data_IF_980621481959
#
_entry.id   IF_980621481959
#
_cell.length_a   1.000
_cell.length_b   1.000
_cell.length_c   1.000
_cell.angle_alpha   90.00
_cell.angle_beta   90.00
_cell.angle_gamma   90.00
#
_symmetry.space_group_name_H-M   'P 1'
#
loop_
_entity.id
_entity.type
_entity.pdbx_description
1 polymer ?
#
# COMPACT_ATOMS: atom_id res chain seq x y z
N UNK A 1 16.09 -18.48 -6.14
CA UNK A 1 15.78 -17.12 -7.15
C UNK A 1 16.38 -16.36 -5.67
N UNK A 2 17.75 -15.45 -5.91
CA UNK A 2 18.15 -14.33 -5.63
C UNK A 2 16.78 -13.41 -4.91
N UNK A 3 16.42 -12.55 -3.48
CA UNK A 3 15.41 -11.65 -3.46
C UNK A 3 15.89 -10.65 -4.98
N UNK A 4 14.75 -10.00 -5.52
CA UNK A 4 14.93 -8.79 -6.55
C UNK A 4 15.31 -7.77 -5.67
N UNK A 5 14.80 -7.90 -4.33
CA UNK A 5 14.82 -6.79 -3.08
C UNK A 5 16.13 -6.84 -2.82
N UNK A 6 17.07 -6.20 -2.90
CA UNK A 6 18.41 -6.03 -2.27
C UNK A 6 18.34 -4.31 -0.99
N UNK A 7 18.16 -5.01 0.21
CA UNK A 7 18.22 -4.02 1.48
C UNK A 7 19.36 -2.61 1.89
N UNK A 8 20.37 -3.79 0.76
CA UNK A 8 21.79 -3.06 0.87
C UNK A 8 21.84 -1.70 0.38
N UNK A 9 22.38 -0.96 1.85
CA UNK A 9 22.28 0.84 1.59
C UNK A 9 21.02 1.41 1.21
N UNK A 10 20.00 0.50 1.68
CA UNK A 10 18.53 0.93 1.50
C UNK A 10 18.20 1.81 2.70
N UNK A 11 18.95 2.18 3.40
CA UNK A 11 19.12 3.05 4.55
C UNK A 11 20.75 3.72 4.98
N UNK A 12 20.63 5.02 4.91
CA UNK A 12 21.91 5.65 5.19
C UNK A 12 21.79 6.60 6.99
N UNK A 13 23.20 6.55 7.68
CA UNK A 13 23.17 6.87 8.93
C UNK A 13 24.17 8.11 8.56
N UNK A 14 24.30 8.93 8.58
CA UNK A 14 24.90 10.27 8.55
C UNK A 14 24.95 10.98 10.13
N UNK A 15 25.73 10.11 11.16
CA UNK A 15 25.66 10.39 12.11
C UNK A 15 26.47 11.59 12.42
N UNK A 16 27.51 12.30 11.66
CA UNK A 16 28.32 13.63 11.16
C UNK A 16 26.84 15.10 11.80
N UNK A 17 26.48 14.74 10.76
CA UNK A 17 24.83 15.69 9.94
C UNK A 17 23.71 15.47 10.67
N UNK A 18 23.96 14.62 11.94
CA UNK A 18 22.62 13.92 11.88
C UNK A 18 21.76 13.26 11.47
N UNK A 19 21.46 12.64 10.05
CA UNK A 19 20.63 12.79 9.08
C UNK A 19 20.34 11.31 9.07
N UNK A 20 19.06 10.48 8.77
CA UNK A 20 18.63 9.66 8.05
C UNK A 20 18.44 9.94 6.73
N UNK A 21 18.62 8.88 5.43
CA UNK A 21 18.90 9.38 4.08
C UNK A 21 18.49 7.77 3.43
N UNK A 22 17.14 7.58 2.60
CA UNK A 22 16.76 6.24 2.26
C UNK A 22 17.12 6.94 0.32
N UNK A 23 17.02 5.81 -0.54
CA UNK A 23 17.79 6.20 -2.18
C UNK A 23 16.57 6.97 -2.58
N UNK A 24 15.75 7.79 -2.05
CA UNK A 24 15.03 8.85 -3.11
C UNK A 24 16.25 10.47 -2.23
N UNK A 25 16.74 10.32 -1.36
CA UNK A 25 17.08 11.54 -1.03
C UNK A 25 17.08 12.93 -0.16
N UNK A 26 15.31 11.83 0.05
CA UNK A 26 14.59 13.03 1.23
C UNK A 26 15.25 12.46 2.58
N UNK A 27 15.30 13.43 3.71
CA UNK A 27 15.55 13.52 4.86
C UNK A 27 14.50 12.25 5.91
N UNK A 28 14.85 12.00 6.43
CA UNK A 28 14.20 11.04 7.19
C UNK A 28 14.45 11.00 8.91
N UNK A 29 12.96 10.80 9.58
CA UNK A 29 13.36 10.49 10.78
C UNK A 29 12.99 9.67 11.49
N UNK A 30 14.05 8.49 12.35
CA UNK A 30 13.31 7.37 13.11
C UNK A 30 12.06 8.30 14.45
N UNK A 31 11.08 7.30 14.13
CA UNK A 31 10.17 7.63 15.40
C UNK A 31 9.41 6.64 16.13
N UNK A 32 9.50 6.77 17.53
CA UNK A 32 9.04 5.55 18.50
C UNK A 32 7.11 5.52 18.23
N UNK A 33 7.42 3.92 17.63
CA UNK A 33 5.87 3.89 17.22
C UNK A 33 4.49 4.42 18.05
N UNK A 34 4.92 4.12 19.03
CA UNK A 34 4.00 4.44 20.06
C UNK A 34 3.15 6.11 20.08
N UNK A 35 4.46 6.73 19.77
CA UNK A 35 4.16 8.09 19.75
C UNK A 35 4.03 8.35 18.14
N UNK A 36 3.89 7.54 16.92
CA UNK A 36 3.52 7.75 15.81
C UNK A 36 2.27 7.25 15.56
N UNK A 37 1.69 6.00 16.09
CA UNK A 37 0.39 5.64 16.69
C UNK A 37 -0.54 6.84 17.61
N UNK A 38 -0.15 7.19 18.71
CA UNK A 38 -0.63 8.40 19.40
C UNK A 38 -1.01 9.72 18.28
N UNK A 39 -0.15 9.86 17.70
CA UNK A 39 0.06 10.87 16.00
C UNK A 39 -1.27 10.44 15.21
N UNK A 40 -1.11 9.34 14.68
CA UNK A 40 -2.05 9.10 13.75
C UNK A 40 -3.88 9.21 14.42
N UNK A 41 -3.39 8.80 15.46
CA UNK A 41 -4.93 8.75 15.91
C UNK A 41 -5.46 10.04 16.44
N UNK A 42 -4.80 11.08 16.76
CA UNK A 42 -5.45 12.35 17.08
C UNK A 42 -5.06 13.14 15.59
N UNK A 43 -4.54 13.10 13.94
CA UNK A 43 -4.82 13.49 13.37
C UNK A 43 -5.77 13.35 12.79
N UNK A 44 -6.93 14.53 12.19
CA UNK A 44 -7.75 14.37 11.13
C UNK A 44 -7.54 14.18 9.79
N UNK A 45 -6.58 13.92 9.01
CA UNK A 45 -5.76 13.01 7.87
C UNK A 45 -4.73 12.07 7.97
N UNK A 46 -4.91 11.37 8.95
CA UNK A 46 -3.82 10.30 9.20
C UNK A 46 -4.02 9.44 7.27
N UNK A 47 -4.97 9.70 6.91
CA UNK A 47 -4.79 8.40 5.89
C UNK A 47 -4.41 9.39 4.97
N UNK A 48 -4.81 10.81 4.26
CA UNK A 48 -4.35 11.41 3.33
C UNK A 48 -2.31 11.41 4.10
N UNK A 49 -2.17 11.88 5.29
CA UNK A 49 -0.49 11.38 5.61
C UNK A 49 0.09 9.97 4.99
N UNK A 50 -0.67 9.01 4.87
CA UNK A 50 -0.44 7.64 4.88
C UNK A 50 -0.32 7.27 3.20
N UNK A 51 -1.23 8.14 2.51
CA UNK A 51 -1.19 8.51 1.08
C UNK A 51 0.35 8.53 -0.10
N UNK A 52 0.56 9.69 0.84
CA UNK A 52 1.70 10.64 0.75
C UNK A 52 2.84 9.79 1.11
N UNK A 53 2.89 8.80 2.28
CA UNK A 53 4.09 7.71 2.35
C UNK A 53 3.92 6.76 1.35
N UNK A 54 2.70 6.21 1.00
CA UNK A 54 3.15 5.13 0.33
C UNK A 54 3.16 5.72 -1.31
N UNK A 55 2.55 6.59 -1.73
CA UNK A 55 3.55 7.17 -3.04
C UNK A 55 4.81 7.09 -2.80
N UNK A 56 5.73 7.61 -1.91
CA UNK A 56 7.15 7.71 -2.31
C UNK A 56 7.71 6.39 -1.96
N UNK A 57 7.04 5.39 -1.24
CA UNK A 57 7.42 4.13 -1.55
C UNK A 57 7.08 3.66 -3.07
N UNK A 58 6.12 3.65 -3.77
CA UNK A 58 5.66 3.16 -4.80
C UNK A 58 6.88 4.16 -5.77
N UNK A 59 7.36 5.38 -6.06
CA UNK A 59 8.39 5.94 -6.89
C UNK A 59 9.32 5.38 -6.14
N UNK A 60 10.01 4.89 -5.21
CA UNK A 60 11.60 4.27 -5.04
C UNK A 60 11.28 3.31 -5.78
N UNK A 61 10.29 2.09 -5.65
CA UNK A 61 9.69 1.03 -6.71
C UNK A 61 10.11 1.27 -7.98
N UNK A 62 9.16 2.26 -8.13
CA UNK A 62 9.37 2.15 -9.93
C UNK A 62 11.03 2.87 -10.07
N UNK A 63 11.49 3.09 -9.47
CA UNK A 63 13.44 3.89 -9.84
C UNK A 63 13.74 2.75 -9.59
N UNK A 64 13.55 1.95 -8.82
CA UNK A 64 14.36 0.22 -8.92
C UNK A 64 14.18 -0.30 -10.70
N UNK A 65 12.64 -0.42 -10.47
CA UNK A 65 12.42 -1.28 -11.90
C UNK A 65 12.78 -0.41 -13.35
N UNK A 66 12.85 1.18 -13.27
CA UNK A 66 13.36 1.69 -14.33
C UNK A 66 14.50 1.72 -14.75
N UNK A 67 15.23 1.35 -13.71
CA UNK A 67 16.74 1.22 -14.25
C UNK A 67 17.51 -0.04 -14.36
N UNK A 68 17.92 -0.05 -16.00
CA UNK A 68 18.38 -1.03 -16.48
C UNK A 68 20.24 -0.86 -15.76
N UNK A 69 20.21 -2.70 -15.22
CA UNK A 69 20.83 -3.36 -15.22
C UNK A 69 22.55 -2.64 -15.51
N UNK A 70 23.28 -2.15 -15.40
CA UNK A 70 24.48 -1.92 -15.69
C UNK A 70 24.57 0.28 -16.26
N UNK A 71 23.77 0.61 -16.52
CA UNK A 71 23.92 2.25 -16.81
C UNK A 71 23.53 3.33 -15.39
N UNK A 72 24.99 4.15 -15.10
CA UNK A 72 24.69 4.92 -13.79
C UNK A 72 24.39 5.93 -15.24
N UNK A 73 23.47 6.73 -14.36
CA UNK A 73 23.81 8.24 -14.56
C UNK A 73 22.59 10.06 -14.83
N UNK A 74 21.37 8.82 -15.48
CA UNK A 74 20.19 9.59 -15.39
C UNK A 74 19.18 9.14 -14.60
N UNK A 75 18.24 9.90 -14.45
CA UNK A 75 16.73 9.63 -13.65
C UNK A 75 15.91 9.56 -14.75
N UNK A 76 14.64 8.47 -14.96
CA UNK A 76 14.18 8.20 -15.98
C UNK A 76 13.24 9.06 -15.87
N UNK A 77 12.54 9.41 -16.82
CA UNK A 77 10.79 10.71 -16.99
C UNK A 77 10.09 10.21 -16.22
N UNK A 78 9.53 10.60 -15.44
CA UNK A 78 8.19 10.03 -14.78
C UNK A 78 7.03 9.44 -15.28
N UNK A 79 6.77 9.70 -16.96
CA UNK A 79 5.69 8.75 -17.59
C UNK A 79 6.79 7.18 -17.58
N UNK A 80 7.89 7.15 -17.75
CA UNK A 80 8.84 5.81 -17.57
C UNK A 80 8.40 4.99 -16.35
N UNK A 81 8.42 5.62 -15.21
CA UNK A 81 8.26 5.18 -13.70
C UNK A 81 6.90 5.10 -13.72
N UNK A 82 5.75 5.10 -13.95
CA UNK A 82 4.54 4.52 -14.09
C UNK A 82 4.73 3.36 -15.12
N UNK A 83 5.25 3.98 -15.96
CA UNK A 83 5.55 2.32 -17.11
C UNK A 83 5.61 0.99 -16.42
N UNK A 84 7.23 1.35 -16.07
CA UNK A 84 7.65 0.36 -14.97
C UNK A 84 6.87 -0.44 -14.11
N UNK A 85 5.71 0.13 -13.04
CA UNK A 85 4.91 -0.47 -12.26
C UNK A 85 4.20 -1.30 -12.74
N UNK A 86 3.69 -1.09 -14.02
CA UNK A 86 2.33 -1.27 -14.77
C UNK A 86 2.91 -2.41 -15.30
N UNK A 87 4.35 -2.62 -15.77
CA UNK A 87 4.72 -3.84 -16.57
C UNK A 87 5.09 -4.90 -15.39
N UNK A 88 4.96 -4.77 -14.38
CA UNK A 88 6.01 -5.44 -12.97
C UNK A 88 4.85 -6.46 -12.64
N UNK A 89 5.27 -7.89 -12.46
CA UNK A 89 4.14 -8.84 -12.58
C UNK A 89 3.94 -8.38 -10.68
N UNK A 90 2.58 -9.00 -10.79
CA UNK A 90 2.16 -8.77 -9.04
C UNK A 90 3.08 -9.41 -7.74
N UNK A 91 3.78 -10.39 -8.14
CA UNK A 91 4.68 -10.90 -7.14
C UNK A 91 5.69 -10.19 -7.08
N UNK A 92 6.30 -9.31 -8.15
CA UNK A 92 7.53 -8.45 -7.99
C UNK A 92 7.00 -7.32 -7.48
N UNK A 93 5.85 -6.72 -7.66
CA UNK A 93 5.44 -5.43 -6.91
C UNK A 93 5.40 -5.76 -5.36
N UNK A 94 4.66 -7.14 -5.37
CA UNK A 94 4.77 -7.77 -3.89
C UNK A 94 5.85 -7.74 -3.16
N UNK A 95 7.16 -8.18 -3.54
CA UNK A 95 7.92 -8.36 -3.03
C UNK A 95 8.92 -7.13 -2.92
N UNK A 96 8.72 -5.97 -4.00
CA UNK A 96 9.72 -4.61 -3.69
C UNK A 96 8.52 -4.03 -2.85
N UNK A 97 7.78 -3.63 -2.73
CA UNK A 97 6.75 -2.79 -1.75
C UNK A 97 6.81 -3.52 -0.31
N UNK A 98 6.76 -4.70 -0.60
CA UNK A 98 7.00 -5.50 0.52
C UNK A 98 8.63 -5.03 1.77
N UNK A 99 9.80 -5.34 0.72
CA UNK A 99 10.45 -4.38 0.88
C UNK A 99 10.99 -3.45 1.44
N UNK A 100 10.68 -2.22 0.96
CA UNK A 100 10.48 -1.58 1.15
C UNK A 100 9.45 -0.61 2.37
N UNK A 101 8.27 -1.29 2.60
CA UNK A 101 8.01 -0.93 3.49
C UNK A 101 8.66 -1.66 5.21
N UNK A 102 9.44 -2.86 4.64
CA UNK A 102 10.05 -3.41 5.64
C UNK A 102 11.11 -2.39 6.42
N UNK A 103 11.91 -1.55 5.21
CA UNK A 103 12.55 -0.70 5.68
C UNK A 103 12.43 0.68 6.53
N UNK A 104 11.17 0.99 6.02
CA UNK A 104 10.25 2.16 6.77
C UNK A 104 9.93 1.75 8.30
N UNK A 105 9.95 0.00 8.75
CA UNK A 105 9.97 -0.04 9.86
C UNK A 105 8.06 -0.74 9.47
N UNK A 106 7.53 -0.43 8.60
CA UNK A 106 5.91 -0.21 8.87
C UNK A 106 5.28 -2.05 8.74
N UNK A 107 6.23 -2.90 8.21
CA UNK A 107 6.41 -4.71 8.40
C UNK A 107 6.17 -5.37 7.36
N UNK A 108 6.21 -6.99 6.86
CA UNK A 108 6.72 -7.27 5.82
C UNK A 108 5.29 -7.38 5.34
N UNK A 109 5.33 -7.37 3.98
CA UNK A 109 3.80 -7.07 2.82
C UNK A 109 3.84 -8.79 2.27
N UNK A 110 2.63 -9.19 2.74
CA UNK A 110 2.16 -10.60 1.72
C UNK A 110 0.57 -10.48 0.72
N UNK A 111 1.06 -11.14 -0.03
CA UNK A 111 -0.69 -11.19 -0.38
C UNK A 111 -1.62 -12.62 0.28
N UNK A 112 -3.05 -12.24 0.44
CA UNK A 112 -3.72 -13.69 0.26
C UNK A 112 -4.94 -13.59 -1.00
N UNK A 113 -5.19 -14.37 -1.09
CA UNK A 113 -6.42 -14.55 -2.52
C UNK A 113 -6.99 -15.17 -1.89
N UNK A 114 -8.12 -14.54 -1.75
CA UNK A 114 -9.76 -14.72 -0.95
C UNK A 114 -10.56 -14.48 -1.86
N UNK A 115 -10.87 -15.86 -3.00
CA UNK A 115 -11.59 -16.01 -4.01
C UNK A 115 -11.33 -14.79 -4.85
N UNK A 116 -11.85 -13.73 -5.39
CA UNK A 116 -11.22 -13.03 -6.22
C UNK A 116 -10.87 -11.67 -5.96
N UNK A 117 -11.18 -11.68 -4.62
CA UNK A 117 -10.86 -10.55 -3.77
C UNK A 117 -9.16 -10.39 -3.30
N UNK A 118 -8.39 -9.45 -2.94
CA UNK A 118 -7.07 -9.75 -2.97
C UNK A 118 -7.07 -8.61 -1.80
N UNK A 119 -6.59 -9.36 -0.25
CA UNK A 119 -5.77 -9.46 0.76
C UNK A 119 -4.64 -9.37 0.97
N UNK A 120 -4.23 -7.86 1.52
CA UNK A 120 -2.54 -7.69 1.63
C UNK A 120 -2.50 -7.48 3.10
N UNK A 121 -1.77 -8.64 3.68
CA UNK A 121 -1.10 -8.96 4.83
C UNK A 121 -0.18 -8.06 5.13
N UNK A 122 -0.21 -7.54 6.54
CA UNK A 122 1.29 -6.88 6.91
C UNK A 122 1.29 -7.69 8.69
N UNK A 123 2.50 -8.49 8.13
CA UNK A 123 3.20 -8.90 9.29
C UNK A 123 4.64 -9.62 9.41
N UNK A 124 5.17 -9.47 10.93
CA UNK A 124 4.15 -8.36 11.71
C UNK A 124 3.55 -6.84 11.38
N UNK A 125 2.94 -6.23 11.72
CA UNK A 125 2.63 -5.28 10.99
C UNK A 125 3.12 -4.25 12.49
N UNK A 126 3.95 -3.20 12.31
CA UNK A 126 4.70 -2.42 12.39
C UNK A 126 3.91 -1.37 14.02
N UNK A 127 3.12 -0.77 13.51
CA UNK A 127 1.87 -0.07 13.97
C UNK A 127 0.32 -0.82 15.10
N UNK A 128 0.30 -0.22 15.79
CA UNK A 128 -1.04 -0.70 16.14
C UNK A 128 -2.51 -0.06 15.66
N UNK A 129 -3.48 -0.58 15.95
CA UNK A 129 -5.13 -0.56 15.38
C UNK A 129 -5.67 0.94 15.40
N UNK A 130 -4.49 1.82 16.52
CA UNK A 130 -4.49 3.57 16.42
C UNK A 130 -4.18 4.34 15.05
N UNK A 131 -3.71 3.45 14.68
CA UNK A 131 -2.51 3.75 13.02
C UNK A 131 -3.40 3.59 12.00
N UNK A 132 -4.62 2.59 11.89
CA UNK A 132 -4.81 1.95 11.17
C UNK A 132 -5.23 2.80 9.39
N UNK A 133 -5.78 4.11 9.68
CA UNK A 133 -6.01 5.15 8.99
C UNK A 133 -4.65 5.69 8.00
N UNK A 134 -3.88 5.32 8.93
CA UNK A 134 -2.35 5.59 7.98
C UNK A 134 -2.21 4.95 7.56
N UNK A 135 -1.88 3.25 7.89
CA UNK A 135 -1.90 1.87 7.62
C UNK A 135 -2.54 2.17 6.00
N UNK A 136 -4.01 2.36 5.69
CA UNK A 136 -4.92 2.01 5.31
C UNK A 136 -4.67 2.93 3.74
N UNK A 137 -4.11 4.49 4.27
CA UNK A 137 -3.45 5.66 3.17
C UNK A 137 -1.89 5.01 2.72
N UNK A 138 -1.55 4.46 3.38
CA UNK A 138 0.10 3.96 2.70
C UNK A 138 -0.15 3.00 1.74
N UNK A 139 -1.01 1.95 1.74
CA UNK A 139 -1.66 0.81 0.73
C UNK A 139 -2.09 1.47 -0.65
N UNK A 140 -3.22 2.40 -0.29
CA UNK A 140 -3.96 3.30 -1.02
C UNK A 140 -2.91 4.24 -1.95
N UNK A 141 -1.84 4.50 -1.37
CA UNK A 141 -1.10 5.74 -1.65
C UNK A 141 0.10 4.11 -3.36
N UNK A 142 0.48 3.49 -2.09
CA UNK A 142 1.20 2.40 -2.61
C UNK A 142 0.59 1.96 -4.37
N UNK A 143 -0.54 1.60 -3.86
CA UNK A 143 -1.75 0.60 -5.47
C UNK A 143 -1.76 1.78 -6.03
N UNK A 144 -2.24 2.94 -5.92
CA UNK A 144 -2.74 4.31 -6.91
C UNK A 144 -1.61 4.78 -8.02
N UNK A 145 -0.69 4.65 -7.15
CA UNK A 145 0.80 5.16 -7.90
C UNK A 145 0.91 4.08 -8.83
N UNK A 146 0.81 2.35 -8.14
CA UNK A 146 1.55 1.41 -9.37
C UNK A 146 0.31 1.11 -10.35
N UNK A 147 -1.02 1.29 -9.86
CA UNK A 147 -2.13 0.86 -11.06
C UNK A 147 -2.80 2.15 -12.04
N UNK A 148 -2.32 3.14 -11.59
CA UNK A 148 -2.88 4.23 -11.79
C UNK A 148 -4.33 4.24 -12.08
N UNK A 149 -5.02 4.34 -10.84
CA UNK A 149 -6.40 3.80 -10.80
C UNK A 149 -6.74 4.42 -9.22
N UNK A 150 -7.76 4.40 -9.34
CA UNK A 150 -8.29 4.50 -7.61
C UNK A 150 -8.53 3.98 -6.57
N UNK A 151 -7.65 3.20 -5.69
CA UNK A 151 -7.75 2.81 -4.97
C UNK A 151 -8.18 2.58 -3.34
N UNK A 152 -9.03 2.06 -2.42
CA UNK A 152 -9.53 1.92 -1.35
C UNK A 152 -9.46 0.88 -0.69
N UNK A 153 -9.21 1.31 0.72
CA UNK A 153 -8.89 0.03 1.24
C UNK A 153 -9.47 0.32 2.95
N UNK A 154 -9.51 -1.24 3.51
CA UNK A 154 -10.07 -1.50 5.14
C UNK A 154 -9.62 -2.30 6.03
N UNK A 155 -9.15 -2.24 6.89
CA UNK A 155 -8.73 -3.15 7.85
C UNK A 155 -9.96 -4.36 8.21
N UNK A 156 -9.89 -5.64 7.69
CA UNK A 156 -10.75 -6.51 8.03
C UNK A 156 -10.60 -7.68 8.66
N UNK A 157 -8.89 -7.73 9.53
CA UNK A 157 -9.23 -8.75 10.62
C UNK A 157 -7.37 -7.65 10.81
N UNK A 158 -7.41 -7.73 12.33
CA UNK A 158 -6.54 -7.75 13.32
C UNK A 158 -6.16 -8.58 14.05
N UNK A 159 -5.20 -9.66 14.19
CA UNK A 159 -4.97 -10.32 15.56
C UNK A 159 -3.23 -10.09 15.60
N UNK A 160 -3.19 -9.64 17.00
CA UNK A 160 -1.99 -9.49 17.75
C UNK A 160 -1.28 -8.23 16.63
N UNK A 161 -0.01 -8.65 16.27
CA UNK A 161 0.92 -8.07 14.91
C UNK A 161 0.35 -8.22 13.32
N UNK A 162 -0.26 -9.00 13.22
CA UNK A 162 -0.80 -9.02 12.22
C UNK A 162 -1.81 -8.12 12.01
N UNK A 163 -2.16 -7.33 10.42
CA UNK A 163 -3.31 -6.43 10.25
C UNK A 163 -3.60 -7.39 8.62
N UNK A 164 -4.92 -7.67 8.39
CA UNK A 164 -5.46 -8.06 6.95
C UNK A 164 -6.13 -6.70 6.52
N UNK A 165 -5.99 -6.31 5.03
CA UNK A 165 -6.08 -5.07 4.79
C UNK A 165 -7.24 -5.43 3.33
N UNK A 166 -8.29 -5.77 3.35
CA UNK A 166 -8.75 -5.33 1.90
C UNK A 166 -8.69 -4.43 1.23
N UNK A 167 -8.46 -5.01 0.10
CA UNK A 167 -8.34 -3.74 -1.35
C UNK A 167 -9.13 -3.96 -2.33
N UNK A 168 -9.89 -2.40 -2.74
CA UNK A 168 -10.54 -2.46 -4.12
C UNK A 168 -10.96 -1.23 -4.33
N UNK A 169 -11.90 -0.83 -5.57
CA UNK A 169 -12.62 0.49 -5.65
C UNK A 169 -13.16 0.69 -4.48
N UNK A 170 -13.19 2.82 -4.56
CA UNK A 170 -14.05 2.40 -3.04
C UNK A 170 -15.55 2.05 -3.01
N UNK A 171 -16.20 2.26 -4.06
CA UNK A 171 -17.62 1.53 -4.00
C UNK A 171 -17.78 0.22 -3.14
N UNK A 172 -16.36 -0.68 -3.48
CA UNK A 172 -16.71 -1.89 -2.60
C UNK A 172 -15.92 -2.19 -0.97
N UNK A 173 -15.11 -0.97 -0.99
CA UNK A 173 -14.86 -1.02 0.23
C UNK A 173 -15.59 -0.39 1.28
N UNK A 174 -16.85 0.88 0.73
CA UNK A 174 -17.55 1.01 1.48
C UNK A 174 -18.73 -0.08 1.61
N UNK A 175 -19.28 -1.02 1.18
CA UNK A 175 -19.55 -2.05 0.96
C UNK A 175 -19.64 -2.59 2.37
N UNK A 176 -18.40 -3.10 1.74
CA UNK A 176 -17.29 -4.09 3.01
C UNK A 176 -17.17 -3.38 4.63
N UNK A 177 -17.06 -2.12 4.32
CA UNK A 177 -17.03 -1.24 5.95
C UNK A 177 -18.61 -1.43 6.25
N UNK A 178 -19.29 -1.20 5.40
CA UNK A 178 -21.02 -1.46 5.88
C UNK A 178 -21.49 -2.49 6.31
N UNK A 179 -21.38 -3.68 5.92
CA UNK A 179 -21.43 -4.94 6.04
C UNK A 179 -20.74 -5.47 7.77
N UNK A 180 -19.58 -5.10 7.83
CA UNK A 180 -18.15 -5.54 8.99
C UNK A 180 -19.33 -4.48 10.24
N UNK A 181 -19.72 -3.35 10.02
CA UNK A 181 -20.48 -2.95 11.10
C UNK A 181 -21.53 -3.58 11.32
N UNK A 182 -22.46 -3.97 10.51
CA UNK A 182 -23.73 -4.77 10.59
C UNK A 182 -23.32 -6.38 11.25
N UNK A 183 -22.12 -6.28 11.58
CA UNK A 183 -21.55 -7.81 12.32
C UNK A 183 -21.56 -9.03 11.07
N UNK A 184 -21.78 -8.60 9.83
CA UNK A 184 -21.42 -9.84 9.05
C UNK A 184 -19.94 -10.28 9.08
N UNK A 185 -19.65 -11.40 9.23
CA UNK A 185 -18.10 -12.19 8.90
C UNK A 185 -17.12 -11.68 7.29
N UNK A 186 -16.47 -11.15 7.43
CA UNK A 186 -15.42 -11.19 6.49
C UNK A 186 -15.44 -11.94 5.44
N UNK A 187 -15.69 -13.50 5.50
CA UNK A 187 -15.89 -14.72 4.39
C UNK A 187 -16.88 -14.33 4.25
N UNK A 188 -17.91 -13.70 4.26
CA UNK A 188 -19.25 -13.84 4.08
C UNK A 188 -19.56 -12.29 3.13
N UNK A 189 -18.60 -10.92 3.27
CA UNK A 189 -18.72 -10.17 2.96
C UNK A 189 -17.51 -10.04 1.43
N UNK A 190 -16.91 -10.82 1.54
CA UNK A 190 -16.22 -11.61 0.15
C UNK A 190 -16.52 -12.03 -0.63
N UNK A 191 -17.12 -12.93 -0.37
CA UNK A 191 -18.37 -13.90 -1.06
C UNK A 191 -19.51 -12.96 -1.59
N UNK A 192 -19.80 -12.00 -0.63
CA UNK A 192 -21.23 -11.07 -1.33
C UNK A 192 -20.53 -9.89 -2.15
N UNK A 193 -19.28 -9.32 -2.35
CA UNK A 193 -18.84 -8.72 -3.08
C UNK A 193 -18.34 -9.73 -4.91
N UNK A 194 -18.77 -10.69 -4.47
CA UNK A 194 -18.74 -11.54 -5.49
C UNK A 194 -19.65 -12.11 -6.28
N UNK A 195 -20.88 -12.26 -5.37
CA UNK A 195 -22.31 -12.07 -5.90
C UNK A 195 -22.76 -10.90 -7.02
N UNK A 196 -23.48 -11.45 -8.31
CA UNK A 196 -24.11 -10.69 -9.44
C UNK A 196 -24.70 -9.31 -9.30
N UNK A 197 -24.46 -9.03 -7.90
CA UNK A 197 -25.28 -7.81 -7.40
C UNK A 197 -24.60 -6.44 -7.92
N UNK A 198 -23.18 -6.21 -7.79
CA UNK A 198 -22.44 -5.18 -7.66
C UNK A 198 -21.81 -4.98 -9.24
N UNK A 199 -22.09 -5.40 -10.31
CA UNK A 199 -21.44 -5.39 -11.64
C UNK A 199 -22.35 -4.57 -12.41
N UNK A 200 -23.85 -4.71 -11.74
CA UNK A 200 -24.74 -4.48 -12.95
C UNK A 200 -25.60 -2.66 -12.77
N UNK A 201 -24.93 -1.87 -12.18
CA UNK A 201 -25.45 -1.01 -11.90
C UNK A 201 -24.70 0.67 -13.04
N UNK A 202 -24.62 0.71 -13.82
CA UNK A 202 -23.34 1.74 -14.83
C UNK A 202 -23.94 1.76 -15.70
N UNK A 203 -25.09 1.30 -16.50
CA UNK A 203 -25.31 1.13 -17.87
C UNK A 203 -27.15 1.43 -17.70
N UNK A 204 -27.26 2.37 -17.69
CA UNK A 204 -28.60 3.10 -17.71
C UNK A 204 -28.32 4.37 -18.95
N UNK A 205 -29.03 3.11 -20.04
CA UNK A 205 -29.91 3.12 -21.21
C UNK A 205 -29.87 4.66 -21.54
N UNK A 206 -29.14 5.31 -22.75
CA UNK A 206 -29.31 5.96 -23.32
C UNK A 206 -28.73 5.47 -24.89
N UNK A 207 -30.19 5.35 -25.41
CA UNK A 207 -31.14 6.53 -25.79
C UNK A 207 -32.07 5.36 -27.18
N UNK A 208 -33.82 5.54 -27.41
CA UNK A 208 -34.48 5.31 -28.06
C UNK A 208 -34.98 5.83 -28.30
N UNK A 209 -35.09 6.75 -28.96
CA UNK A 209 -36.47 7.47 -29.89
C UNK A 209 -35.45 7.77 -31.33
#
# INVERSE_FOLDING_TARGET
MAPNFDPSRGVVFDLAEGRIELSDGDPYLMVPVAALSALAAGQTDARGLGRAIGGKVALRVAKRLAMPIGRSGTMPPSATLGAALRQASIETLVELLGGELAVLGLGSLRVERWGKAMIFVLDPCGVDARADELVLGVIEGMLSSATDREVSAAVVDRSGKTARVLVGNPRAIAFAVERSRDGTFFTDIVRALHGPGLDSSGHEREGGV
#
